data_IF_810673286591
#
_entry.id   IF_810673286591
#
_cell.length_a   1.000
_cell.length_b   1.000
_cell.length_c   1.000
_cell.angle_alpha   90.00
_cell.angle_beta   90.00
_cell.angle_gamma   90.00
#
_symmetry.space_group_name_H-M   'P 1'
#
loop_
_entity.id
_entity.type
_entity.pdbx_description
1 polymer ?
#
# COMPACT_ATOMS: atom_id res chain seq x y z
N UNK A 1 -41.82 20.21 -13.19
CA UNK A 1 -40.55 21.05 -12.93
C UNK A 1 -40.67 20.32 -11.47
N UNK A 2 -40.89 18.34 -11.42
CA UNK A 2 -40.76 17.75 -10.06
C UNK A 2 -39.54 16.91 -10.68
N UNK A 3 -39.13 16.67 -12.21
CA UNK A 3 -37.84 16.27 -12.15
C UNK A 3 -36.60 16.48 -11.83
N UNK A 4 -36.56 17.94 -12.05
CA UNK A 4 -35.03 18.41 -11.98
C UNK A 4 -34.62 18.17 -10.77
N UNK A 5 -35.33 18.17 -9.87
CA UNK A 5 -34.59 17.73 -8.28
C UNK A 5 -33.98 16.71 -7.73
N UNK A 6 -34.51 15.67 -8.57
CA UNK A 6 -34.19 14.01 -8.30
C UNK A 6 -33.12 13.99 -8.77
N UNK A 7 -32.71 14.25 -10.20
CA UNK A 7 -31.19 14.12 -11.04
C UNK A 7 -30.36 14.83 -10.05
N UNK A 8 -30.12 15.66 -9.37
CA UNK A 8 -29.04 16.62 -8.23
C UNK A 8 -28.62 15.66 -7.16
N UNK A 9 -30.01 15.24 -6.53
CA UNK A 9 -29.46 13.94 -5.53
C UNK A 9 -28.79 12.65 -5.90
N UNK A 10 -28.91 12.94 -7.06
CA UNK A 10 -28.16 10.81 -7.56
C UNK A 10 -26.83 11.28 -7.42
N UNK A 11 -26.84 12.48 -8.78
CA UNK A 11 -25.45 13.48 -8.82
C UNK A 11 -24.42 13.44 -7.90
N UNK A 12 -24.90 13.68 -6.37
CA UNK A 12 -24.33 13.13 -5.19
C UNK A 12 -24.12 12.45 -4.27
N UNK A 13 -23.91 11.21 -4.69
CA UNK A 13 -24.19 9.99 -3.88
C UNK A 13 -23.15 9.62 -5.23
N UNK A 14 -22.52 9.95 -6.22
CA UNK A 14 -21.40 9.06 -6.76
C UNK A 14 -19.98 9.78 -6.53
N UNK A 15 -20.23 11.12 -5.98
CA UNK A 15 -18.67 12.04 -5.47
C UNK A 15 -18.46 10.99 -3.65
N UNK A 16 -19.56 10.41 -3.32
CA UNK A 16 -18.74 9.79 -2.02
C UNK A 16 -17.91 8.53 -1.92
N UNK A 17 -18.32 7.77 -3.22
CA UNK A 17 -17.42 6.53 -3.54
C UNK A 17 -15.83 6.56 -3.47
N UNK A 18 -14.86 7.60 -3.71
CA UNK A 18 -13.74 7.81 -4.48
C UNK A 18 -12.93 8.00 -3.26
N UNK A 19 -12.30 7.80 -1.70
CA UNK A 19 -12.67 7.73 -0.68
C UNK A 19 -12.23 6.56 -0.41
N UNK A 20 -12.15 5.31 -0.54
CA UNK A 20 -11.57 4.14 0.27
C UNK A 20 -10.38 4.57 1.05
N UNK A 21 -10.31 3.60 2.40
CA UNK A 21 -9.26 4.25 2.90
C UNK A 21 -7.97 3.39 2.57
N UNK A 22 -7.11 4.28 2.66
CA UNK A 22 -5.25 4.20 1.86
C UNK A 22 -5.06 2.69 2.84
N UNK A 23 -4.70 2.01 1.47
CA UNK A 23 -3.91 0.71 1.60
C UNK A 23 -3.37 0.87 3.03
N UNK A 24 -3.75 -0.34 3.80
CA UNK A 24 -2.39 -0.73 5.21
C UNK A 24 -1.60 -1.50 4.22
N UNK A 25 -0.44 -0.27 4.53
CA UNK A 25 1.15 -0.84 4.23
C UNK A 25 1.78 -0.79 5.85
N UNK A 26 2.40 -2.25 5.96
CA UNK A 26 3.14 -2.54 7.69
C UNK A 26 4.61 -1.99 6.50
N UNK A 27 5.30 -1.34 7.64
CA UNK A 27 6.36 -1.00 7.13
C UNK A 27 7.50 -1.39 7.95
N UNK A 28 8.82 -1.62 7.98
CA UNK A 28 9.64 -2.39 9.25
C UNK A 28 10.79 -1.08 8.47
N UNK A 29 11.71 -0.70 10.00
CA UNK A 29 12.60 0.40 9.49
C UNK A 29 13.75 0.11 10.48
N UNK A 30 15.24 -0.44 9.91
CA UNK A 30 16.25 -0.66 10.64
C UNK A 30 17.53 -0.13 9.73
N UNK A 31 18.30 0.46 10.95
CA UNK A 31 19.22 1.18 10.48
C UNK A 31 20.30 0.11 10.34
N UNK A 32 21.13 0.27 8.86
CA UNK A 32 22.43 -0.82 8.56
C UNK A 32 23.64 -0.02 8.62
N UNK A 33 23.59 0.46 10.20
CA UNK A 33 24.76 1.42 10.40
C UNK A 33 24.42 3.04 10.50
N UNK A 34 25.28 3.90 10.06
CA UNK A 34 24.77 5.63 10.21
C UNK A 34 24.54 6.16 8.88
N UNK A 35 24.79 5.16 7.47
CA UNK A 35 24.60 5.71 6.17
C UNK A 35 23.65 5.24 5.67
N UNK A 36 23.47 3.93 6.10
CA UNK A 36 22.18 3.22 5.68
C UNK A 36 20.71 3.15 6.26
N UNK A 37 19.94 3.36 6.21
CA UNK A 37 18.67 2.34 6.18
C UNK A 37 17.98 1.88 4.99
N UNK A 38 17.50 0.53 5.78
CA UNK A 38 16.69 -0.50 5.43
C UNK A 38 15.51 -0.71 5.88
N UNK A 39 14.72 -0.54 4.94
CA UNK A 39 12.60 -0.74 4.87
C UNK A 39 12.30 -2.10 4.23
N UNK A 40 11.54 -2.73 5.35
CA UNK A 40 10.63 -3.62 4.92
C UNK A 40 8.86 -3.10 4.72
N UNK A 41 8.57 -3.83 3.67
CA UNK A 41 6.99 -2.92 3.16
C UNK A 41 6.74 -4.33 3.03
N UNK A 42 5.28 -4.28 3.20
CA UNK A 42 4.14 -5.19 3.07
C UNK A 42 2.90 -5.04 3.11
N UNK A 43 2.93 -5.02 1.53
CA UNK A 43 1.58 -4.46 0.86
C UNK A 43 0.39 -5.45 0.79
N UNK A 44 -0.96 -5.02 1.24
CA UNK A 44 -2.48 -5.38 0.66
C UNK A 44 -2.34 -5.12 -1.08
N UNK A 45 -2.61 -6.04 -1.84
CA UNK A 45 -2.59 -5.86 -3.12
C UNK A 45 -4.13 -6.13 -3.65
N UNK A 46 -5.02 -6.19 -2.85
CA UNK A 46 -6.59 -6.04 -3.12
C UNK A 46 -6.97 -7.58 -3.85
N UNK A 47 -5.93 -8.18 -4.01
CA UNK A 47 -6.31 -9.23 -4.83
C UNK A 47 -6.46 -10.43 -3.40
N UNK A 48 -7.63 -11.47 -3.77
CA UNK A 48 -7.95 -12.58 -3.30
C UNK A 48 -7.36 -14.14 -3.55
N UNK A 49 -6.47 -14.80 -3.07
CA UNK A 49 -6.23 -16.47 -3.31
C UNK A 49 -7.92 -17.34 -3.87
N UNK A 50 -8.01 -17.66 -5.21
CA UNK A 50 -9.23 -18.19 -5.19
C UNK A 50 -9.24 -19.66 -4.17
N UNK A 51 -8.22 -20.60 -4.17
CA UNK A 51 -8.36 -21.71 -2.89
C UNK A 51 -8.17 -21.60 -2.03
N UNK A 52 -7.27 -20.19 -1.38
CA UNK A 52 -7.64 -20.61 0.62
C UNK A 52 -8.09 -18.95 0.83
N UNK A 53 -8.68 -18.30 -0.46
CA UNK A 53 -9.96 -17.12 0.03
C UNK A 53 -9.30 -16.07 1.00
N UNK A 54 -7.48 -16.17 0.79
CA UNK A 54 -7.14 -15.38 2.23
C UNK A 54 -6.83 -13.67 0.90
N UNK A 55 -6.21 -12.98 1.69
CA UNK A 55 -5.91 -11.27 0.68
C UNK A 55 -4.37 -12.05 0.71
N UNK A 56 -3.86 -11.16 -0.70
CA UNK A 56 -2.60 -11.85 -1.01
C UNK A 56 -1.78 -9.98 -0.81
N UNK A 57 -0.46 -10.60 -0.45
CA UNK A 57 0.73 -9.12 -0.31
C UNK A 57 1.59 -9.30 -1.13
N UNK A 58 2.07 -7.98 -1.09
CA UNK A 58 3.44 -8.00 -1.71
C UNK A 58 4.83 -7.47 -0.68
N UNK A 59 5.96 -8.29 -0.76
CA UNK A 59 6.81 -7.70 0.16
C UNK A 59 8.28 -7.24 -0.37
N UNK A 60 8.49 -5.69 -0.23
CA UNK A 60 9.37 -5.08 -1.13
C UNK A 60 10.29 -4.53 0.24
N UNK A 61 11.42 -4.62 -0.43
CA UNK A 61 12.57 -3.83 0.41
C UNK A 61 13.27 -2.60 -0.12
N UNK A 62 13.22 -1.77 0.75
CA UNK A 62 13.90 -0.66 0.58
C UNK A 62 15.57 -0.21 0.83
N UNK A 63 16.16 -0.08 0.18
CA UNK A 63 17.70 0.53 0.90
C UNK A 63 18.13 2.01 0.81
N UNK A 64 18.08 2.54 1.25
CA UNK A 64 18.25 3.83 1.36
C UNK A 64 19.61 4.65 1.84
N UNK A 65 20.22 5.38 1.37
CA UNK A 65 21.35 6.29 1.72
C UNK A 65 20.41 7.48 2.78
N UNK A 66 21.43 7.60 3.92
CA UNK A 66 21.12 8.41 5.29
C UNK A 66 21.74 9.20 5.10
N UNK A 67 21.16 10.89 4.74
CA UNK A 67 21.68 12.06 4.62
C UNK A 67 21.67 12.77 6.09
N UNK A 68 21.70 13.90 6.17
CA UNK A 68 21.58 14.82 7.14
C UNK A 68 20.11 15.66 7.08
N UNK A 69 19.51 15.57 6.14
CA UNK A 69 17.88 16.20 5.83
C UNK A 69 16.82 14.87 6.01
N UNK A 70 17.60 13.43 6.08
CA UNK A 70 16.55 12.26 5.94
C UNK A 70 17.30 11.32 5.20
N UNK A 71 16.17 10.73 4.72
CA UNK A 71 16.57 9.42 3.63
C UNK A 71 17.06 9.45 2.37
N UNK A 72 17.66 9.64 1.69
CA UNK A 72 18.25 9.76 0.12
C UNK A 72 18.35 8.56 -0.88
N UNK A 73 18.44 8.62 -2.08
CA UNK A 73 18.95 7.61 -2.85
C UNK A 73 18.33 6.36 -2.48
N UNK A 74 16.97 6.15 -2.70
CA UNK A 74 16.03 4.84 -2.19
C UNK A 74 16.07 4.15 -3.12
N UNK A 75 16.45 2.51 -3.16
CA UNK A 75 16.22 1.83 -4.12
C UNK A 75 15.21 0.93 -3.37
N UNK A 76 14.26 0.77 -3.92
CA UNK A 76 13.18 -0.37 -3.87
C UNK A 76 13.08 -2.04 -4.64
N UNK A 77 12.63 -3.02 -4.31
CA UNK A 77 12.87 -4.12 -4.51
C UNK A 77 12.17 -4.92 -4.76
N UNK A 78 10.85 -5.43 -5.28
CA UNK A 78 9.73 -6.52 -4.81
C UNK A 78 10.44 -8.01 -5.01
N UNK A 79 10.84 -8.26 -3.35
CA UNK A 79 10.75 -9.48 -3.14
C UNK A 79 9.93 -11.14 -3.50
N UNK A 80 9.10 -10.45 -3.03
CA UNK A 80 7.57 -11.17 -3.34
C UNK A 80 6.38 -10.65 -3.85
N UNK A 81 6.13 -11.29 -4.95
CA UNK A 81 4.55 -10.52 -5.42
C UNK A 81 3.71 -11.87 -5.21
N UNK A 82 2.19 -11.15 -4.85
CA UNK A 82 1.12 -11.85 -4.67
C UNK A 82 0.86 -13.05 -4.54
N UNK A 83 1.55 -13.02 -2.20
CA UNK A 83 2.01 -13.81 -1.49
C UNK A 83 1.04 -14.20 -0.42
N UNK A 84 0.53 -15.11 0.04
CA UNK A 84 -0.16 -15.23 1.18
C UNK A 84 0.81 -14.93 2.59
N UNK A 85 0.10 -14.04 3.18
CA UNK A 85 0.88 -13.51 4.97
C UNK A 85 2.02 -14.49 5.19
N UNK A 86 1.61 -15.72 5.27
CA UNK A 86 2.02 -16.62 5.95
C UNK A 86 3.72 -17.06 5.40
N UNK A 87 3.65 -16.68 4.24
CA UNK A 87 5.13 -17.29 3.26
C UNK A 87 6.00 -16.00 3.48
N UNK A 88 5.64 -14.99 3.99
CA UNK A 88 6.93 -13.49 4.87
C UNK A 88 7.14 -13.83 5.74
N UNK A 89 6.93 -14.71 6.60
CA UNK A 89 7.30 -15.07 7.87
C UNK A 89 7.51 -16.29 8.18
#
# INVERSE_FOLDING_TARGET
>A
MKSIRIALVALLALAGVACGPPPKILTSQTFLGPEKVYQERIQNTGQIDPATKKQLFNFSVTVCDVTETGSANCKETKVLDNVLPESIY
#
